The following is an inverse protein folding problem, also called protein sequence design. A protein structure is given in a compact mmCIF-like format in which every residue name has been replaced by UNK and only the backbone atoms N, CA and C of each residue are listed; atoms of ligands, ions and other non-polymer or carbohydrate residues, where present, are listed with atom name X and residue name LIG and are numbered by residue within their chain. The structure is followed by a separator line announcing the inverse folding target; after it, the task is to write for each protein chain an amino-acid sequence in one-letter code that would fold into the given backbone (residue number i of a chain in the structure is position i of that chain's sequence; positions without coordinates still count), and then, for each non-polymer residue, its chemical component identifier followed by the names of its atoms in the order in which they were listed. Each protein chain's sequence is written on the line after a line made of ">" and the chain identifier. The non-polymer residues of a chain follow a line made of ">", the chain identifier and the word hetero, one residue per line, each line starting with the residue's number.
data_IF_409357990689
#
_entry.id   IF_409357990689
#
_cell.length_a   1.000
_cell.length_b   1.000
_cell.length_c   1.000
_cell.angle_alpha   90.00
_cell.angle_beta   90.00
_cell.angle_gamma   90.00
#
_symmetry.space_group_name_H-M   'P 1'
#
loop_
_entity.id
_entity.type
_entity.pdbx_description
1 polymer ?
#
# COMPACT_ATOMS: atom_id res chain seq x y z
N UNK A 1 -22.45 28.04 -9.36
CA UNK A 1 -21.55 27.01 -8.54
C UNK A 1 -20.43 27.64 -8.21
N UNK A 2 -19.93 27.51 -7.04
CA UNK A 2 -18.32 28.03 -6.90
C UNK A 2 -17.96 26.30 -7.41
N UNK A 3 -16.95 26.41 -8.21
CA UNK A 3 -16.21 25.27 -8.06
C UNK A 3 -15.05 25.55 -6.99
N UNK A 4 -15.27 24.38 -5.87
CA UNK A 4 -13.80 24.61 -4.76
C UNK A 4 -12.68 24.92 -5.75
N UNK A 5 -11.64 25.48 -5.70
CA UNK A 5 -10.46 24.74 -6.06
C UNK A 5 -10.27 24.06 -4.72
N UNK A 6 -10.15 22.76 -5.39
CA UNK A 6 -9.08 21.59 -4.42
C UNK A 6 -7.75 22.35 -4.64
N UNK A 7 -6.98 22.73 -3.47
CA UNK A 7 -5.85 22.72 -3.39
C UNK A 7 -5.16 21.89 -3.75
N UNK A 8 -4.23 22.02 -5.08
CA UNK A 8 -3.55 20.95 -5.65
C UNK A 8 -2.41 20.05 -4.86
N UNK A 9 -2.44 18.88 -4.31
CA UNK A 9 -1.49 18.68 -3.53
C UNK A 9 -0.07 18.22 -4.00
N UNK A 10 0.39 18.80 -3.14
CA UNK A 10 1.74 18.45 -3.38
C UNK A 10 2.77 17.92 -2.73
N UNK A 11 3.60 16.72 -3.53
CA UNK A 11 4.32 15.88 -3.04
C UNK A 11 5.56 16.38 -2.33
N UNK A 12 5.60 15.47 -0.75
CA UNK A 12 7.22 16.60 -0.40
C UNK A 12 8.01 15.13 -0.19
N UNK A 13 7.89 14.29 -1.13
CA UNK A 13 8.48 13.40 -1.58
C UNK A 13 8.46 12.73 -2.62
N UNK A 14 9.31 12.24 -3.81
CA UNK A 14 9.34 11.16 -4.56
C UNK A 14 10.40 10.61 -4.85
N UNK A 15 10.06 9.21 -5.03
CA UNK A 15 11.12 8.01 -5.04
C UNK A 15 10.82 7.19 -5.99
N UNK A 16 11.51 6.87 -6.35
CA UNK A 16 11.99 5.75 -7.74
C UNK A 16 10.95 4.10 -7.26
N UNK A 17 9.84 3.78 -7.89
CA UNK A 17 9.32 2.58 -7.02
C UNK A 17 10.19 1.29 -7.78
N UNK A 18 11.09 1.46 -8.65
CA UNK A 18 11.24 0.19 -9.19
C UNK A 18 12.90 0.02 -8.48
N UNK A 19 13.19 1.12 -7.80
CA UNK A 19 14.71 0.80 -7.01
C UNK A 19 14.21 0.81 -5.65
N UNK A 20 12.49 0.77 -5.34
CA UNK A 20 12.83 0.35 -3.63
C UNK A 20 12.76 -1.28 -3.46
N UNK A 21 14.06 -1.85 -2.61
CA UNK A 21 14.27 -3.28 -2.22
C UNK A 21 13.16 -3.30 -1.14
N UNK A 22 12.24 -4.45 -1.31
CA UNK A 22 11.31 -4.89 -0.26
C UNK A 22 12.23 -5.56 0.45
N UNK A 23 12.59 -5.82 1.96
CA UNK A 23 13.54 -7.09 2.45
C UNK A 23 11.97 -7.82 2.39
N UNK A 24 12.24 -8.58 1.37
CA UNK A 24 10.97 -9.81 0.90
C UNK A 24 11.44 -10.92 1.96
N UNK A 25 10.82 -11.56 2.68
CA UNK A 25 11.48 -13.32 3.33
C UNK A 25 10.72 -13.79 1.68
N UNK A 26 12.16 -14.32 0.77
CA UNK A 26 11.86 -15.16 -0.65
C UNK A 26 11.35 -15.90 0.18
N UNK A 27 10.01 -16.67 -0.07
CA UNK A 27 9.10 -18.04 -0.43
C UNK A 27 8.54 -17.89 -1.69
N UNK A 28 9.31 -17.49 -2.63
CA UNK A 28 8.87 -17.56 -4.13
C UNK A 28 9.54 -19.19 -4.68
N UNK A 29 9.07 -20.09 -4.65
CA UNK A 29 9.32 -21.26 -6.02
C UNK A 29 9.09 -20.80 -7.15
N UNK A 30 9.83 -21.14 -8.17
CA UNK A 30 10.53 -21.15 -9.54
C UNK A 30 9.90 -22.91 -9.90
N UNK A 31 8.85 -22.62 -10.77
CA UNK A 31 8.65 -23.91 -12.04
C UNK A 31 8.89 -23.41 -13.17
N UNK A 32 10.00 -23.35 -14.07
CA UNK A 32 9.95 -23.11 -15.62
C UNK A 32 9.82 -21.39 -15.12
N UNK A 33 8.89 -20.46 -16.28
CA UNK A 33 8.39 -19.37 -15.85
C UNK A 33 7.87 -19.21 -14.53
N UNK A 34 6.92 -19.94 -14.33
CA UNK A 34 5.88 -19.37 -12.89
C UNK A 34 6.34 -19.45 -11.38
N UNK A 35 6.35 -18.15 -11.05
CA UNK A 35 6.95 -17.79 -9.66
C UNK A 35 5.26 -18.22 -8.74
N UNK A 36 5.60 -19.53 -7.91
CA UNK A 36 4.54 -20.10 -6.87
C UNK A 36 4.80 -19.02 -5.28
N UNK A 37 3.84 -19.24 -5.15
CA UNK A 37 3.70 -18.15 -3.53
C UNK A 37 3.15 -18.79 -2.92
N UNK A 38 3.22 -18.57 -1.58
CA UNK A 38 2.18 -18.98 -0.07
C UNK A 38 1.69 -17.99 0.89
N UNK A 39 0.79 -17.17 1.05
CA UNK A 39 0.93 -15.87 2.06
C UNK A 39 1.11 -16.88 3.61
N UNK A 40 1.77 -16.50 3.95
CA UNK A 40 2.72 -16.82 5.46
C UNK A 40 3.08 -15.97 5.76
N UNK A 41 2.42 -15.54 6.82
CA UNK A 41 2.58 -14.11 7.37
C UNK A 41 3.00 -14.01 8.32
N UNK A 42 4.39 -13.59 8.38
CA UNK A 42 5.10 -13.44 9.64
C UNK A 42 5.82 -11.42 10.04
N UNK A 43 5.31 -11.29 11.06
CA UNK A 43 5.57 -10.04 11.65
C UNK A 43 6.66 -10.21 12.48
N UNK A 44 8.09 -9.45 12.37
CA UNK A 44 9.31 -9.62 13.23
C UNK A 44 8.54 -8.59 14.59
N UNK A 45 9.37 -9.63 15.79
CA UNK A 45 8.71 -9.06 16.77
C UNK A 45 9.59 -7.59 17.36
N UNK A 46 8.90 -6.95 17.78
CA UNK A 46 9.02 -5.46 18.03
C UNK A 46 8.20 -4.39 16.90
N UNK A 47 8.33 -5.51 15.38
CA UNK A 47 7.64 -4.37 14.54
C UNK A 47 6.04 -4.37 14.30
N UNK A 48 5.65 -3.25 13.91
CA UNK A 48 4.31 -3.05 13.66
C UNK A 48 3.86 -3.31 12.36
N UNK A 49 4.75 -3.38 11.15
CA UNK A 49 4.68 -3.59 9.78
C UNK A 49 5.34 -3.95 9.81
N UNK A 50 5.12 -5.12 8.31
CA UNK A 50 5.63 -6.28 7.25
C UNK A 50 5.57 -6.15 6.12
N UNK A 51 6.28 -5.75 4.71
CA UNK A 51 6.02 -5.75 3.36
C UNK A 51 6.68 -7.19 3.28
N UNK A 52 5.75 -8.28 2.37
CA UNK A 52 6.48 -9.43 1.17
C UNK A 52 6.13 -9.18 0.11
N UNK A 53 7.08 -9.27 -0.74
CA UNK A 53 6.56 -9.53 -2.12
C UNK A 53 6.31 -10.95 -2.44
N UNK A 54 5.52 -10.80 -2.92
CA UNK A 54 4.50 -12.61 -3.18
C UNK A 54 4.66 -13.21 -4.80
N UNK A 55 4.86 -12.41 -5.78
CA UNK A 55 5.22 -12.20 -7.21
C UNK A 55 5.47 -10.94 -7.99
N UNK A 56 6.91 -10.38 -9.02
CA UNK A 56 6.93 -10.19 -9.70
C UNK A 56 6.89 -10.12 -10.76
N UNK A 57 6.62 -9.36 -11.45
CA UNK A 57 6.93 -9.24 -13.59
C UNK A 57 7.16 -7.49 -14.08
N UNK A 58 7.39 -7.90 -14.96
CA UNK A 58 7.74 -6.43 -16.05
C UNK A 58 7.18 -5.95 -15.77
N UNK A 59 5.50 -5.80 -15.41
CA UNK A 59 4.56 -5.07 -15.81
C UNK A 59 3.21 -4.59 -14.30
N UNK A 60 3.62 -6.29 -13.88
CA UNK A 60 2.93 -6.16 -12.67
C UNK A 60 3.63 -6.73 -10.96
N UNK A 61 3.28 -6.72 -9.66
CA UNK A 61 3.51 -7.34 -8.93
C UNK A 61 2.28 -7.62 -8.02
N UNK A 62 2.94 -8.68 -6.99
CA UNK A 62 1.89 -9.01 -5.88
C UNK A 62 2.67 -9.07 -4.51
N UNK A 63 2.16 -8.12 -3.68
CA UNK A 63 2.50 -7.54 -2.40
C UNK A 63 1.83 -7.76 -1.28
N UNK A 64 2.24 -8.34 -0.01
CA UNK A 64 1.32 -8.41 1.32
C UNK A 64 1.97 -7.44 1.77
N UNK A 65 0.88 -6.73 2.70
CA UNK A 65 1.23 -6.05 4.28
C UNK A 65 0.70 -6.47 5.18
N UNK A 66 1.29 -6.96 6.49
CA UNK A 66 0.86 -7.33 8.10
C UNK A 66 0.99 -5.94 8.35
N UNK A 67 0.55 -5.96 9.44
CA UNK A 67 -0.51 -4.09 10.09
C UNK A 67 -0.54 -4.28 11.65
N UNK A 68 -0.37 -4.33 12.18
CA UNK A 68 -0.98 -3.74 13.60
C UNK A 68 -1.34 -2.22 13.57
N UNK A 69 -1.61 -1.99 14.60
CA UNK A 69 -2.33 -0.50 14.91
C UNK A 69 -1.37 0.27 15.17
N UNK A 70 -0.95 1.40 15.20
CA UNK A 70 0.22 1.94 14.90
C UNK A 70 1.45 1.64 13.47
N UNK A 71 0.89 1.12 13.06
CA UNK A 71 1.78 0.41 11.76
C UNK A 71 1.12 0.68 10.16
N UNK A 72 0.45 2.45 10.06
CA UNK A 72 0.09 2.70 9.20
C UNK A 72 0.77 3.19 8.16
N UNK A 73 0.39 3.20 6.60
CA UNK A 73 1.59 3.97 5.71
C UNK A 73 0.96 5.49 5.66
N UNK A 74 1.98 5.90 5.20
CA UNK A 74 1.43 7.66 5.23
C UNK A 74 0.87 7.78 3.94
N UNK A 75 0.66 8.99 3.68
CA UNK A 75 -0.41 9.40 2.99
C UNK A 75 0.53 9.71 1.65
N UNK A 76 0.23 8.93 0.46
CA UNK A 76 0.57 8.64 -0.89
C UNK A 76 -0.12 8.25 -2.12
N UNK A 77 0.57 8.83 -3.22
CA UNK A 77 0.04 8.08 -4.57
C UNK A 77 1.00 6.97 -5.43
N UNK A 78 0.92 6.56 -6.24
CA UNK A 78 1.59 5.73 -7.12
C UNK A 78 1.30 6.48 -8.82
N UNK A 79 2.33 6.78 -9.06
CA UNK A 79 2.19 7.78 -10.43
C UNK A 79 1.87 7.26 -11.55
N UNK A 80 2.56 5.57 -11.45
CA UNK A 80 2.11 4.56 -12.49
C UNK A 80 1.36 3.40 -12.27
N UNK A 81 0.81 3.04 -11.28
CA UNK A 81 0.36 2.06 -10.41
C UNK A 81 -1.11 1.90 -10.49
N UNK A 82 -1.73 1.23 -11.19
CA UNK A 82 -3.09 0.64 -10.63
C UNK A 82 -3.08 -0.27 -9.67
N UNK A 83 -4.29 -0.64 -8.64
CA UNK A 83 -3.87 -1.38 -7.62
C UNK A 83 -5.42 -1.85 -6.98
N UNK A 84 -5.47 -2.90 -6.96
CA UNK A 84 -6.23 -3.52 -6.48
C UNK A 84 -5.92 -4.40 -4.98
N UNK A 85 -6.63 -3.34 -3.94
CA UNK A 85 -6.10 -3.97 -2.60
C UNK A 85 -7.36 -5.26 -2.34
N UNK A 86 -7.37 -6.47 -1.44
CA UNK A 86 -7.83 -7.34 -0.65
C UNK A 86 -7.59 -7.39 0.28
N UNK A 87 -8.60 -8.02 1.31
CA UNK A 87 -8.45 -8.07 3.15
C UNK A 87 -8.13 -9.67 2.84
N UNK A 88 -7.27 -10.26 3.57
CA UNK A 88 -6.83 -11.61 3.71
C UNK A 88 -7.39 -12.03 5.57
N UNK A 89 -7.08 -11.08 6.21
CA UNK A 89 -7.90 -11.14 7.12
C UNK A 89 -7.32 -9.73 8.37
N UNK A 90 -7.96 -9.62 9.33
CA UNK A 90 -8.69 -8.22 9.89
C UNK A 90 -9.44 -7.34 9.59
N UNK A 91 -9.47 -6.24 9.42
CA UNK A 91 -10.21 -4.96 9.13
C UNK A 91 -9.15 -3.65 8.72
N UNK A 92 -9.55 -3.70 8.18
CA UNK A 92 -8.43 -2.25 6.99
C UNK A 92 -9.18 -1.02 6.66
N UNK A 93 -9.10 0.18 7.21
CA UNK A 93 -9.66 0.83 6.89
C UNK A 93 -8.69 2.22 5.62
N UNK A 94 -8.96 2.46 4.85
CA UNK A 94 -8.47 3.46 3.82
C UNK A 94 -9.29 4.57 4.10
N UNK A 95 -8.19 5.48 3.83
CA UNK A 95 -8.53 6.84 3.62
C UNK A 95 -8.00 7.88 2.55
N UNK A 96 -8.61 8.84 2.20
CA UNK A 96 -8.33 10.14 1.67
C UNK A 96 -7.63 11.02 1.41
N UNK A 97 -7.29 11.81 0.68
CA UNK A 97 -6.14 12.87 0.65
C UNK A 97 -6.61 13.95 1.83
N UNK A 98 -8.01 13.70 1.70
CA UNK A 98 -8.75 15.09 2.84
C UNK A 98 -8.74 14.59 4.49
N UNK A 99 -8.33 13.39 4.55
CA UNK A 99 -8.24 11.98 5.99
C UNK A 99 -9.84 11.94 6.29
N UNK A 100 -10.96 11.70 5.40
CA UNK A 100 -11.60 11.14 5.29
C UNK A 100 -11.85 9.87 4.94
N UNK A 101 -12.42 8.54 5.99
CA UNK A 101 -12.76 7.51 5.79
C UNK A 101 -13.37 6.82 4.03
N UNK A 102 -12.55 6.35 3.29
CA UNK A 102 -13.52 6.00 2.06
C UNK A 102 -14.24 4.74 2.41
N UNK A 103 -13.51 3.80 2.90
CA UNK A 103 -14.11 2.63 3.33
C UNK A 103 -13.51 1.78 4.71
N UNK A 104 -14.13 0.94 5.02
CA UNK A 104 -13.49 -0.58 5.88
C UNK A 104 -13.80 -1.44 5.43
N UNK A 105 -12.82 -2.07 5.31
CA UNK A 105 -12.75 -3.78 4.53
C UNK A 105 -12.20 -4.49 5.29
N UNK A 106 -13.49 -5.63 5.36
CA UNK A 106 -13.22 -7.48 6.10
C UNK A 106 -12.82 -8.00 5.19
N UNK A 107 -11.83 -9.27 5.85
CA UNK A 107 -11.12 -10.34 4.60
C UNK A 107 -12.82 -10.90 3.86
N UNK A 108 -12.07 -11.07 2.78
CA UNK A 108 -12.69 -11.09 1.06
C UNK A 108 -13.55 -9.46 0.67
N UNK A 109 -13.04 -8.82 1.10
CA UNK A 109 -13.14 -7.29 0.53
C UNK A 109 -12.21 -6.63 -0.11
N UNK A 110 -12.42 -5.84 -1.19
CA UNK A 110 -11.44 -5.06 -1.42
C UNK A 110 -11.75 -3.89 -2.12
N UNK A 111 -10.75 -2.87 -2.54
CA UNK A 111 -11.05 -1.76 -3.09
C UNK A 111 -9.95 -1.93 -4.32
N UNK A 112 -10.24 -1.09 -5.47
CA UNK A 112 -9.65 -0.71 -6.93
C UNK A 112 -9.14 0.76 -6.29
N UNK A 113 -7.63 1.10 -6.22
CA UNK A 113 -7.08 2.15 -6.57
C UNK A 113 -6.77 2.69 -8.06
N UNK A 114 -6.95 3.92 -8.68
CA UNK A 114 -6.72 4.03 -9.69
C UNK A 114 -5.11 5.07 -9.72
N UNK A 115 -4.35 4.76 -10.83
CA UNK A 115 -2.84 5.29 -10.42
C UNK A 115 -3.45 7.04 -10.02
N UNK A 116 -2.50 7.67 -9.51
CA UNK A 116 -2.70 9.39 -9.00
C UNK A 116 -3.48 9.57 -7.96
N UNK A 117 -4.22 8.63 -7.64
CA UNK A 117 -5.17 8.71 -6.29
C UNK A 117 -4.48 8.77 -5.18
N UNK A 118 -4.33 9.90 -4.53
CA UNK A 118 -3.77 9.94 -2.92
C UNK A 118 -4.48 9.29 -1.77
N UNK A 119 -4.03 8.18 -1.07
CA UNK A 119 -4.45 7.32 0.15
C UNK A 119 -3.67 6.82 0.68
N UNK A 120 -3.98 6.35 2.01
CA UNK A 120 -3.03 6.04 3.29
C UNK A 120 -4.69 4.55 3.96
N UNK A 121 -3.75 4.06 4.65
CA UNK A 121 -4.33 2.92 5.32
C UNK A 121 -4.30 2.43 6.77
N UNK A 122 -5.12 1.92 7.16
CA UNK A 122 -4.80 1.66 9.13
C UNK A 122 -5.62 0.55 9.25
N UNK A 123 -5.00 -0.44 10.15
CA UNK A 123 -5.57 -1.41 10.54
C UNK A 123 -6.22 -0.93 11.80
N UNK A 124 -7.69 -1.15 11.49
CA UNK A 124 -8.86 -0.36 12.20
C UNK A 124 -9.70 -1.75 13.46
N UNK A 125 -9.05 -3.05 13.58
CA UNK A 125 -9.25 -4.08 14.02
C UNK A 125 -8.79 -4.57 14.88
N UNK A 126 -9.14 -4.95 15.51
CA UNK A 126 -7.91 -5.79 17.18
C UNK A 126 -7.02 -6.56 16.88
N UNK A 127 -7.32 -6.96 15.71
CA UNK A 127 -6.09 -8.28 15.37
C UNK A 127 -4.92 -7.45 14.34
N UNK A 128 -3.79 -8.24 14.27
CA UNK A 128 -3.17 -8.09 13.14
C UNK A 128 -4.09 -7.99 11.75
N UNK A 129 -3.71 -7.30 11.07
CA UNK A 129 -4.23 -7.20 9.42
C UNK A 129 -3.39 -7.80 8.37
N UNK A 130 -3.79 -8.30 7.69
CA UNK A 130 -3.20 -9.12 6.47
C UNK A 130 -3.72 -8.74 5.37
N UNK A 131 -3.12 -7.42 4.33
CA UNK A 131 -3.99 -7.15 3.43
C UNK A 131 -3.11 -7.88 1.73
N UNK A 132 -3.59 -8.03 0.76
CA UNK A 132 -2.51 -8.08 -0.49
C UNK A 132 -2.91 -7.06 -1.15
N UNK A 133 -1.61 -6.37 -2.25
CA UNK A 133 -2.04 -5.88 -3.11
C UNK A 133 -1.98 -6.16 -4.17
N UNK A 134 -2.50 -6.44 -5.54
CA UNK A 134 -1.89 -6.56 -6.91
C UNK A 134 -1.83 -5.49 -7.63
N UNK A 135 -1.02 -4.60 -8.18
CA UNK A 135 -0.43 -3.70 -9.09
C UNK A 135 -0.01 -3.80 -10.61
N UNK A 136 -0.87 -3.01 -11.43
CA UNK A 136 -0.15 -2.83 -12.75
C UNK A 136 1.21 -1.45 -13.23
N UNK A 137 1.74 -1.83 -13.53
CA UNK A 137 2.65 -0.56 -13.94
C UNK A 137 2.05 -0.03 -15.69
N UNK A 138 2.01 1.01 -15.57
CA UNK A 138 1.64 1.55 -16.47
C UNK A 138 3.01 1.96 -17.15
N UNK A 139 3.51 2.37 -18.38
CA UNK A 139 5.02 2.21 -19.17
C UNK A 139 5.13 3.72 -19.83
N UNK A 140 3.86 4.03 -20.26
CA UNK A 140 3.65 5.89 -20.28
C UNK A 140 4.52 6.75 -19.46
N UNK A 141 4.25 6.74 -18.08
CA UNK A 141 5.18 7.21 -16.98
C UNK A 141 5.98 7.02 -16.72
N UNK A 142 7.26 8.19 -15.60
CA UNK A 142 7.36 7.17 -14.70
C UNK A 142 6.94 6.31 -13.20
N UNK A 143 7.53 5.32 -13.00
CA UNK A 143 7.12 4.49 -11.64
C UNK A 143 7.40 5.39 -10.60
N UNK A 144 6.85 6.16 -10.24
CA UNK A 144 7.38 6.71 -8.59
C UNK A 144 6.08 6.83 -7.86
N UNK A 145 6.76 6.69 -6.45
CA UNK A 145 5.42 6.89 -5.30
C UNK A 145 5.75 8.42 -5.22
N UNK A 146 4.56 9.05 -4.71
CA UNK A 146 4.69 10.35 -4.47
C UNK A 146 4.03 10.18 -2.85
N UNK A 147 4.83 10.66 -1.96
CA UNK A 147 4.54 10.76 -0.85
C UNK A 147 4.13 12.34 0.21
N UNK A 148 3.10 12.38 0.63
CA UNK A 148 2.55 13.79 0.64
C UNK A 148 2.62 14.04 2.60
N UNK A 149 2.50 15.12 2.90
CA UNK A 149 2.57 15.15 4.29
C UNK A 149 1.67 14.51 5.19
N UNK A 150 1.85 14.02 5.83
CA UNK A 150 1.40 12.90 6.84
C UNK A 150 0.72 13.61 8.32
N UNK A 151 -0.98 13.61 8.57
CA UNK A 151 -1.17 14.17 9.86
C UNK A 151 -0.56 13.28 10.90
N UNK A 152 0.40 12.20 10.75
CA UNK A 152 1.11 11.43 11.96
C UNK A 152 2.45 12.21 12.01
N UNK A 153 3.23 12.83 10.93
CA UNK A 153 3.98 13.70 11.25
C UNK A 153 4.32 14.56 12.59
N UNK A 154 3.53 15.12 12.89
CA UNK A 154 3.41 16.14 13.69
C UNK A 154 3.64 15.66 15.18
N UNK A 155 3.37 14.05 15.13
CA UNK A 155 4.07 13.35 16.62
C UNK A 155 5.31 12.51 16.48
N UNK A 156 5.51 12.84 15.00
CA UNK A 156 7.03 12.20 15.65
C UNK A 156 8.18 13.81 16.05
N UNK A 157 8.03 14.50 15.97
CA UNK A 157 8.50 15.51 16.41
C UNK A 157 8.43 16.08 17.61
N UNK A 158 7.25 15.29 18.72
CA UNK A 158 7.03 15.64 20.73
C UNK A 158 7.97 14.76 21.18
#
# INVERSE_FOLDING_TARGET
>A
MAVEQRSELVPVSVKNEDAIAYKSVNRQQHKGPFQLFKVEPELPEGRKRSVEVLARGDLMSAIVHIIKQGGENELHAHRAQDATWFVLEGQVTFYDETHEPVVSLNPREGLFIPRGTAYYFMSTGSDTAIIMRVSGKATDVPNERLDYASPFDADKNR
#
